data_IF_047287741645
#
_entry.id   IF_047287741645
#
_cell.length_a   1.000
_cell.length_b   1.000
_cell.length_c   1.000
_cell.angle_alpha   90.00
_cell.angle_beta   90.00
_cell.angle_gamma   90.00
#
_symmetry.space_group_name_H-M   'P 1'
#
loop_
_entity.id
_entity.type
_entity.pdbx_description
1 polymer ?
#
# COMPACT_ATOMS: atom_id res chain seq x y z
N UNK A 1 1.75 -21.16 7.58
CA UNK A 1 2.69 -21.27 6.68
C UNK A 1 2.78 -19.58 6.46
N UNK A 2 3.85 -18.56 6.48
CA UNK A 2 3.97 -17.23 6.16
C UNK A 2 2.70 -16.85 4.60
N UNK A 3 2.31 -16.33 5.20
CA UNK A 3 1.38 -15.85 4.06
C UNK A 3 2.32 -14.54 2.64
N UNK A 4 3.06 -15.43 1.61
CA UNK A 4 3.56 -14.09 1.48
C UNK A 4 2.71 -12.75 0.60
N UNK A 5 3.06 -12.27 0.93
CA UNK A 5 1.90 -10.79 0.87
C UNK A 5 2.65 -9.81 -0.19
N UNK A 6 2.30 -9.96 -1.40
CA UNK A 6 2.89 -9.30 -2.50
C UNK A 6 1.99 -8.24 -3.15
N UNK A 7 0.21 -7.86 -2.18
CA UNK A 7 -0.45 -6.30 -3.22
C UNK A 7 -1.22 -6.33 -1.90
N UNK A 8 -1.23 -5.17 -1.74
CA UNK A 8 -2.26 -4.30 -0.92
C UNK A 8 -3.32 -5.17 -0.60
N UNK A 9 -4.08 -5.72 -1.85
CA UNK A 9 -5.51 -6.95 -1.51
C UNK A 9 -5.31 -7.66 -1.03
N UNK A 10 -3.83 -8.77 -0.92
CA UNK A 10 -3.28 -9.98 -0.20
C UNK A 10 -3.19 -9.11 1.23
N UNK A 11 -2.85 -7.70 1.73
CA UNK A 11 -2.57 -7.72 2.80
C UNK A 11 -4.04 -7.66 3.34
N UNK A 12 -4.45 -6.78 2.62
CA UNK A 12 -6.02 -6.66 3.49
C UNK A 12 -6.99 -7.98 3.89
N UNK A 13 -7.17 -9.03 2.73
CA UNK A 13 -7.42 -9.98 2.69
C UNK A 13 -6.99 -10.87 4.09
N UNK A 14 -5.81 -10.91 4.36
CA UNK A 14 -4.86 -11.42 5.44
C UNK A 14 -5.39 -10.90 6.99
N UNK A 15 -5.60 -9.42 7.05
CA UNK A 15 -6.18 -8.60 8.04
C UNK A 15 -6.99 -9.60 8.93
N UNK A 16 -7.57 -9.27 10.43
CA UNK A 16 -8.68 -9.37 11.19
C UNK A 16 -9.73 -8.96 9.86
N UNK A 17 -11.06 -9.75 10.02
CA UNK A 17 -12.61 -9.26 9.68
C UNK A 17 -12.90 -7.97 10.03
N UNK A 18 -12.56 -7.79 11.07
CA UNK A 18 -12.98 -6.23 11.91
C UNK A 18 -12.00 -4.85 11.14
N UNK A 19 -11.02 -5.52 10.83
CA UNK A 19 -10.27 -4.44 10.21
C UNK A 19 -9.84 -4.34 8.48
N UNK A 20 -10.37 -4.95 7.90
CA UNK A 20 -10.78 -5.31 6.56
C UNK A 20 -11.30 -3.46 5.75
N UNK A 21 -12.78 -3.27 6.67
CA UNK A 21 -13.58 -2.83 6.05
C UNK A 21 -12.63 -1.04 6.04
N UNK A 22 -12.31 -0.71 7.44
CA UNK A 22 -11.12 0.77 7.48
C UNK A 22 -9.97 0.61 6.60
N UNK A 23 -9.21 -0.51 6.78
CA UNK A 23 -8.18 -0.56 5.77
C UNK A 23 -8.58 -0.12 4.02
N UNK A 24 -10.03 -0.73 4.02
CA UNK A 24 -10.23 -0.32 2.57
C UNK A 24 -10.78 1.10 2.14
N UNK A 25 -11.35 1.65 3.38
CA UNK A 25 -11.45 2.94 3.06
C UNK A 25 -10.05 3.78 3.13
N UNK A 26 -9.17 3.39 4.22
CA UNK A 26 -7.84 3.83 4.07
C UNK A 26 -7.34 4.13 2.79
N UNK A 27 -7.06 3.14 2.23
CA UNK A 27 -7.01 2.96 0.95
C UNK A 27 -7.59 3.80 -0.21
N UNK A 28 -9.11 3.56 -0.22
CA UNK A 28 -10.11 4.48 -0.78
C UNK A 28 -9.71 6.03 -0.60
N UNK A 29 -9.04 6.32 0.54
CA UNK A 29 -8.84 8.37 0.78
C UNK A 29 -7.28 8.27 0.00
N UNK A 30 -6.45 7.09 -0.04
CA UNK A 30 -5.27 7.45 -0.46
C UNK A 30 -4.69 7.76 -1.66
N UNK A 31 -5.88 6.90 -2.66
CA UNK A 31 -5.98 6.95 -3.89
C UNK A 31 -6.72 7.94 -4.77
N UNK A 32 -7.49 8.75 -3.53
CA UNK A 32 -8.28 9.25 -4.17
C UNK A 32 -7.51 11.16 -4.25
N UNK A 33 -7.07 11.32 -2.85
CA UNK A 33 -5.79 12.41 -2.55
C UNK A 33 -4.86 12.43 -3.79
N UNK A 34 -3.97 10.76 -4.19
CA UNK A 34 -2.99 10.54 -4.58
C UNK A 34 -3.30 10.04 -6.05
N UNK A 35 -4.03 10.33 -6.58
CA UNK A 35 -4.56 9.39 -8.18
C UNK A 35 -3.57 8.64 -8.47
N UNK A 36 -2.16 9.09 -8.69
CA UNK A 36 -1.18 8.49 -9.36
C UNK A 36 -0.14 7.77 -8.26
N UNK A 37 -0.65 7.35 -7.39
CA UNK A 37 0.11 6.66 -5.85
C UNK A 37 0.35 5.28 -6.60
N UNK A 38 1.67 4.95 -6.72
CA UNK A 38 1.57 3.63 -6.72
C UNK A 38 1.78 2.91 -5.63
N UNK A 39 0.97 1.57 -5.74
CA UNK A 39 0.79 0.74 -4.82
C UNK A 39 2.19 -0.52 -4.87
N UNK A 40 2.54 -0.31 -3.19
CA UNK A 40 3.78 -1.36 -3.56
C UNK A 40 4.02 -1.94 -2.03
N UNK A 41 4.40 -3.34 -1.81
CA UNK A 41 4.40 -3.92 -0.42
C UNK A 41 5.95 -3.22 -0.01
N UNK A 42 6.33 -2.45 0.89
CA UNK A 42 7.52 -2.69 1.69
C UNK A 42 7.40 -3.36 2.82
N UNK A 43 8.73 -3.93 3.37
CA UNK A 43 8.64 -4.40 4.92
C UNK A 43 7.05 -5.31 5.16
N UNK A 44 6.39 -5.85 4.47
CA UNK A 44 5.59 -6.23 4.86
C UNK A 44 4.27 -5.79 4.75
N UNK A 45 3.94 -4.54 4.31
CA UNK A 45 3.25 -3.38 4.90
C UNK A 45 2.70 -2.65 2.78
N UNK A 46 1.63 -1.97 3.18
CA UNK A 46 1.28 -1.38 1.80
C UNK A 46 2.11 0.01 2.15
N UNK A 47 2.82 0.33 0.60
CA UNK A 47 4.05 1.55 0.74
C UNK A 47 3.24 2.29 -0.33
N UNK A 48 2.68 3.55 -0.70
CA UNK A 48 1.98 4.64 -1.19
C UNK A 48 3.21 5.38 -1.53
N UNK A 49 3.82 5.36 -2.94
CA UNK A 49 4.81 6.00 -3.56
C UNK A 49 3.78 7.21 -4.80
N UNK A 50 4.64 8.19 -4.54
CA UNK A 50 4.18 9.18 -5.78
C UNK A 50 5.61 9.20 -6.81
N UNK A 51 5.04 9.39 -7.75
CA UNK A 51 6.28 9.35 -9.13
C UNK A 51 7.14 10.26 -8.30
N UNK A 52 7.81 11.60 -7.85
CA UNK A 52 8.34 12.33 -7.70
C UNK A 52 9.44 11.74 -6.31
N UNK A 53 9.12 10.49 -5.60
CA UNK A 53 9.84 10.03 -4.67
C UNK A 53 10.86 9.04 -5.05
N UNK A 54 10.62 8.78 -6.01
CA UNK A 54 11.65 7.45 -7.09
C UNK A 54 12.71 8.63 -7.76
N UNK A 55 12.84 10.10 -7.69
CA UNK A 55 14.13 11.10 -8.57
C UNK A 55 14.62 11.37 -7.21
N UNK A 56 14.33 11.00 -5.96
CA UNK A 56 15.07 11.77 -4.92
C UNK A 56 15.81 11.63 -4.38
N UNK A 57 15.47 9.62 -4.99
CA UNK A 57 16.62 8.82 -4.63
C UNK A 57 18.27 8.56 -5.45
N UNK A 58 17.82 9.25 -6.33
CA UNK A 58 19.01 8.54 -7.89
C UNK A 58 20.10 9.65 -7.83
N UNK A 59 20.30 10.59 -6.91
CA UNK A 59 21.60 11.12 -6.92
C UNK A 59 22.66 10.54 -6.09
N UNK A 60 23.42 9.48 -6.20
CA UNK A 60 24.57 9.55 -5.73
C UNK A 60 26.03 9.08 -6.66
#
# INVERSE_FOLDING_TARGET
MPQNIETVDAYIANAPKDRRDDLNKLRTLLVQEVPNAKELIKYKMPYYSNQKDSERFSTS
#
